data_IF_743816986666
#
_entry.id   IF_743816986666
#
_cell.length_a   1.000
_cell.length_b   1.000
_cell.length_c   1.000
_cell.angle_alpha   90.00
_cell.angle_beta   90.00
_cell.angle_gamma   90.00
#
_symmetry.space_group_name_H-M   'P 1'
#
loop_
_entity.id
_entity.type
_entity.pdbx_description
1 polymer ?
#
# COMPACT_ATOMS: atom_id res chain seq x y z
N UNK A 1 -15.34 4.79 -5.43
CA UNK A 1 -16.22 4.27 -6.59
C UNK A 1 -15.36 3.32 -7.87
N UNK A 2 -16.04 2.83 -8.10
CA UNK A 2 -15.09 1.33 -8.87
C UNK A 2 -14.44 2.15 -10.29
N UNK A 3 -13.62 2.08 -10.70
CA UNK A 3 -13.06 2.81 -11.55
C UNK A 3 -13.07 1.87 -13.13
N UNK A 4 -13.74 2.08 -13.76
CA UNK A 4 -13.63 1.57 -15.29
C UNK A 4 -12.52 1.46 -16.15
N UNK A 5 -11.44 0.76 -16.34
CA UNK A 5 -10.43 1.33 -17.34
C UNK A 5 -9.53 2.19 -16.80
N UNK A 6 -9.09 2.18 -15.22
CA UNK A 6 -8.10 2.98 -15.13
C UNK A 6 -7.07 2.88 -16.01
N UNK A 7 -6.06 4.34 -15.43
CA UNK A 7 -4.97 4.47 -16.30
C UNK A 7 -3.64 3.75 -16.06
N UNK A 8 -2.96 2.82 -16.65
CA UNK A 8 -1.96 2.12 -16.17
C UNK A 8 -0.92 3.23 -16.40
N UNK A 9 0.20 2.36 -15.50
CA UNK A 9 1.62 3.77 -15.15
C UNK A 9 2.62 2.58 -14.91
N UNK A 10 3.10 3.22 -15.21
CA UNK A 10 4.75 2.62 -14.72
C UNK A 10 5.51 3.38 -13.51
N UNK A 11 6.82 3.02 -12.95
CA UNK A 11 7.49 3.85 -11.74
C UNK A 11 8.01 5.25 -12.40
N UNK A 12 8.21 5.26 -13.39
CA UNK A 12 8.54 6.65 -14.52
C UNK A 12 7.22 7.69 -13.88
N UNK A 13 6.28 7.50 -14.01
CA UNK A 13 5.09 8.43 -14.26
C UNK A 13 4.74 8.25 -12.71
N UNK A 14 4.73 7.18 -11.78
CA UNK A 14 4.45 7.29 -10.16
C UNK A 14 5.95 7.96 -9.73
N UNK A 15 7.07 8.43 -10.19
CA UNK A 15 8.37 9.35 -9.76
C UNK A 15 7.95 10.58 -10.72
N UNK A 16 7.41 10.80 -11.68
CA UNK A 16 6.90 12.13 -12.02
C UNK A 16 5.82 12.63 -11.22
N UNK A 17 4.18 11.70 -10.81
CA UNK A 17 3.73 12.36 -9.75
C UNK A 17 4.36 12.48 -8.49
N UNK A 18 5.43 12.68 -7.96
CA UNK A 18 5.16 11.84 -6.78
C UNK A 18 6.50 13.90 -6.91
N UNK A 19 7.11 13.97 -7.82
CA UNK A 19 7.98 15.03 -7.87
C UNK A 19 7.55 16.06 -8.18
N UNK A 20 6.25 16.47 -8.76
CA UNK A 20 5.22 17.31 -8.75
C UNK A 20 4.43 17.26 -7.59
N UNK A 21 4.41 16.70 -6.35
CA UNK A 21 3.11 16.61 -5.00
C UNK A 21 4.92 17.01 -4.24
N UNK A 22 6.19 17.25 -4.15
CA UNK A 22 7.10 17.55 -3.28
C UNK A 22 6.59 18.81 -2.53
N UNK A 23 7.05 17.94 -1.35
CA UNK A 23 6.82 19.50 -0.01
C UNK A 23 5.40 19.35 0.46
N UNK A 24 4.50 19.09 -0.61
CA UNK A 24 2.70 18.46 -0.22
C UNK A 24 2.07 17.91 0.71
N UNK A 25 2.72 16.51 0.47
CA UNK A 25 2.53 14.98 0.94
C UNK A 25 3.26 14.90 2.25
N UNK A 26 3.05 14.45 3.20
CA UNK A 26 3.25 14.02 4.49
C UNK A 26 3.83 12.86 5.02
N UNK A 27 2.54 11.74 4.53
CA UNK A 27 1.75 10.61 5.10
C UNK A 27 1.79 9.46 3.51
N UNK A 28 1.78 8.74 3.28
CA UNK A 28 1.47 7.53 2.95
C UNK A 28 0.46 6.54 3.68
N UNK A 29 -0.31 6.08 2.90
CA UNK A 29 -1.61 5.06 3.52
C UNK A 29 -1.59 3.67 2.87
N UNK A 30 -1.50 2.96 3.37
CA UNK A 30 -1.37 1.56 3.04
C UNK A 30 -2.82 0.99 3.10
N UNK A 31 -3.52 0.22 1.81
CA UNK A 31 -4.79 -0.17 2.11
C UNK A 31 -5.12 -1.07 1.09
N UNK A 32 -5.99 -2.87 1.53
CA UNK A 32 -6.83 -3.17 0.42
C UNK A 32 -7.92 -2.78 0.61
N UNK A 33 -8.37 -2.92 -0.84
CA UNK A 33 -10.10 -2.68 -1.70
C UNK A 33 -10.77 -3.40 -0.69
N UNK A 34 -10.35 -4.48 -0.37
CA UNK A 34 -11.51 -5.66 -0.15
C UNK A 34 -12.47 -5.91 -1.44
N UNK A 35 -12.25 -5.56 -2.74
CA UNK A 35 -12.94 -5.52 -3.88
C UNK A 35 -11.69 -7.02 -4.44
N UNK A 36 -12.58 -7.64 -5.39
CA UNK A 36 -12.02 -8.47 -6.29
C UNK A 36 -10.47 -8.46 -7.10
N UNK A 37 -9.64 -9.08 -7.82
CA UNK A 37 -8.67 -8.76 -8.41
C UNK A 37 -9.20 -7.85 -9.53
N UNK A 38 -7.89 -7.35 -9.95
CA UNK A 38 -8.14 -6.37 -10.94
C UNK A 38 -9.80 -5.08 -10.83
N UNK A 39 -10.18 -5.27 -9.73
CA UNK A 39 -11.14 -4.22 -9.49
C UNK A 39 -10.04 -2.70 -8.64
N UNK A 40 -10.19 -1.87 -9.96
CA UNK A 40 -9.52 -0.58 -9.15
C UNK A 40 -10.62 0.39 -8.28
N UNK A 41 -10.39 1.42 -7.59
CA UNK A 41 -10.91 2.63 -6.85
C UNK A 41 -10.47 3.71 -6.86
N UNK A 42 -11.47 4.96 -6.89
CA UNK A 42 -10.96 6.30 -7.05
C UNK A 42 -10.84 6.79 -5.72
N UNK A 43 -11.08 6.25 -4.91
CA UNK A 43 -11.27 6.55 -3.01
C UNK A 43 -9.66 6.70 -2.98
N UNK A 44 -8.64 5.71 -3.55
CA UNK A 44 -7.39 5.73 -3.84
C UNK A 44 -7.07 6.62 -4.88
N UNK A 45 -5.22 7.14 -4.48
CA UNK A 45 -4.49 7.48 -5.51
C UNK A 45 -3.39 6.65 -6.65
N UNK A 46 -3.24 5.65 -5.93
CA UNK A 46 -2.44 4.14 -6.69
C UNK A 46 -3.17 2.87 -6.58
N UNK A 47 -4.00 2.17 -7.15
CA UNK A 47 -4.21 0.72 -7.17
C UNK A 47 -2.76 -0.11 -7.91
N UNK A 48 -3.17 -1.70 -7.34
CA UNK A 48 -2.02 -2.48 -7.58
C UNK A 48 -3.04 -3.68 -7.63
N UNK A 49 -3.02 -4.41 -8.89
CA UNK A 49 -3.75 -5.60 -9.43
C UNK A 49 -2.91 -6.29 -8.71
N UNK A 50 -3.15 -7.78 -8.93
CA UNK A 50 -2.67 -9.08 -8.67
C UNK A 50 -1.33 -9.14 -9.77
N UNK A 51 -1.07 -8.89 -10.40
CA UNK A 51 -0.32 -8.78 -11.17
C UNK A 51 0.86 -8.23 -11.04
N UNK A 52 0.60 -7.13 -10.01
CA UNK A 52 2.04 -6.29 -9.53
C UNK A 52 1.36 -4.91 -10.76
N UNK A 53 0.63 -4.69 -11.75
CA UNK A 53 0.81 -3.52 -12.13
C UNK A 53 -0.13 -2.26 -11.41
N UNK A 54 0.39 -0.76 -11.62
CA UNK A 54 -0.01 0.16 -11.02
C UNK A 54 -1.18 0.98 -11.66
N UNK A 55 -1.88 1.40 -11.58
CA UNK A 55 -3.27 2.23 -11.73
C UNK A 55 -3.29 3.16 -11.34
N UNK A 56 -3.52 4.50 -11.77
CA UNK A 56 -3.45 5.95 -11.48
C UNK A 56 -4.59 6.04 -11.83
N UNK A 57 -5.55 6.35 -10.30
CA UNK A 57 -7.26 6.97 -10.13
C UNK A 57 -7.14 8.35 -10.06
N UNK A 58 -6.08 9.19 -9.78
CA UNK A 58 -6.06 10.45 -9.04
C UNK A 58 -5.48 11.46 -10.72
N UNK A 59 -5.55 12.92 -10.49
CA UNK A 59 -5.19 14.02 -11.36
C UNK A 59 -3.82 13.69 -10.83
N UNK A 60 -3.47 14.27 -9.93
CA UNK A 60 -2.18 14.93 -8.99
C UNK A 60 -2.26 13.76 -7.46
N UNK A 61 -1.07 13.39 -6.68
CA UNK A 61 -1.06 13.11 -5.98
C UNK A 61 -1.37 13.98 -4.33
N UNK A 62 -1.73 14.90 -5.02
CA UNK A 62 -2.40 16.15 -3.45
C UNK A 62 -3.78 16.31 -3.79
N UNK A 63 -4.48 15.43 -4.84
CA UNK A 63 -5.97 15.34 -4.91
C UNK A 63 -6.53 14.71 -3.39
N UNK A 64 -7.64 15.18 -3.02
CA UNK A 64 -8.06 14.73 -1.25
C UNK A 64 -8.67 13.72 -2.39
N UNK A 65 -8.43 12.33 -1.27
CA UNK A 65 -9.00 10.98 -1.99
C UNK A 65 -9.68 10.18 -0.47
N UNK A 66 -10.86 9.79 -0.46
CA UNK A 66 -11.26 9.31 0.90
C UNK A 66 -10.99 7.81 1.24
N UNK A 67 -9.95 7.56 1.73
CA UNK A 67 -8.59 6.39 1.73
C UNK A 67 -8.72 6.34 3.81
N UNK A 68 -8.77 7.21 3.96
CA UNK A 68 -8.38 7.09 5.52
C UNK A 68 -8.74 8.14 6.28
N UNK A 69 -9.58 7.79 7.21
CA UNK A 69 -10.80 8.29 8.10
C UNK A 69 -10.11 9.60 8.97
N UNK A 70 -10.03 10.75 8.70
CA UNK A 70 -9.88 12.23 9.51
C UNK A 70 -8.21 12.24 9.03
N UNK A 71 -7.64 11.55 8.14
CA UNK A 71 -6.48 11.47 8.23
C UNK A 71 -6.09 11.65 6.22
N UNK A 72 -6.62 12.11 5.37
CA UNK A 72 -6.46 12.08 3.94
C UNK A 72 -5.74 13.54 3.96
N UNK A 73 -6.18 14.69 4.17
CA UNK A 73 -4.65 16.18 4.02
C UNK A 73 -3.13 15.58 4.09
N UNK A 74 -2.83 15.98 3.08
CA UNK A 74 -1.40 15.90 2.78
C UNK A 74 -1.19 14.33 2.65
N UNK A 75 -2.04 13.21 2.13
CA UNK A 75 -2.00 11.79 2.53
C UNK A 75 -1.98 11.45 0.59
N UNK A 76 -0.80 9.90 0.60
CA UNK A 76 -1.18 9.69 -0.88
C UNK A 76 -1.89 8.46 0.18
N UNK A 77 -3.08 7.43 -0.82
CA UNK A 77 -3.72 6.34 -0.47
C UNK A 77 -2.70 5.06 -1.43
N UNK A 78 -2.27 3.97 -1.55
CA UNK A 78 -1.71 3.00 -2.05
C UNK A 78 -2.93 2.01 -1.71
N UNK A 79 -3.32 1.10 -2.63
CA UNK A 79 -4.68 0.01 -2.29
C UNK A 79 -4.03 -0.97 -3.27
N UNK A 80 -4.15 -2.05 -2.43
CA UNK A 80 -3.99 -3.88 -3.24
C UNK A 80 -5.09 -4.07 -3.76
N UNK A 81 -5.79 -4.40 -5.02
CA UNK A 81 -7.29 -4.72 -5.52
C UNK A 81 -6.68 -6.64 -5.32
N UNK A 82 -7.41 -6.36 -4.15
CA UNK A 82 -7.54 -8.19 -3.51
C UNK A 82 -8.63 -7.78 -2.03
N UNK A 83 -8.56 -9.04 -1.64
CA UNK A 83 -9.19 -9.10 -0.12
C UNK A 83 -10.41 -9.14 0.29
N UNK A 84 -11.26 -9.46 -1.31
CA UNK A 84 -13.37 -9.47 -1.48
C UNK A 84 -13.31 -10.65 -0.53
N UNK A 85 -14.56 -10.73 0.53
CA UNK A 85 -14.97 -11.06 1.30
C UNK A 85 -13.87 -11.84 1.80
N UNK A 86 -12.87 -10.92 2.63
CA UNK A 86 -11.80 -11.67 3.41
C UNK A 86 -12.15 -11.11 4.97
N UNK A 87 -11.93 -12.06 5.92
CA UNK A 87 -12.23 -12.17 7.35
C UNK A 87 -11.22 -12.00 8.16
N UNK A 88 -11.37 -11.54 9.40
CA UNK A 88 -10.24 -12.33 11.00
C UNK A 88 -11.01 -13.00 11.22
N UNK A 89 -10.47 -14.30 12.10
CA UNK A 89 -10.35 -15.28 12.69
C UNK A 89 -10.40 -14.86 14.38
N UNK A 90 -10.86 -15.82 15.14
CA UNK A 90 -10.28 -15.22 16.94
C UNK A 90 -9.12 -15.07 16.87
N UNK A 91 -8.11 -15.53 16.31
CA UNK A 91 -6.70 -14.95 16.19
C UNK A 91 -5.89 -14.57 15.93
N UNK A 92 -6.75 -13.63 14.99
CA UNK A 92 -6.42 -12.05 14.19
C UNK A 92 -6.03 -12.58 12.85
N UNK A 93 -5.85 -13.55 12.39
CA UNK A 93 -5.23 -14.13 11.39
C UNK A 93 -6.52 -13.67 9.93
N UNK A 94 -5.88 -13.42 8.85
CA UNK A 94 -6.77 -13.34 8.05
C UNK A 94 -7.17 -14.52 7.37
N UNK A 95 -8.64 -14.73 6.80
CA UNK A 95 -9.12 -15.91 6.08
C UNK A 95 -9.59 -15.41 4.57
N UNK A 96 -9.12 -15.73 3.64
CA UNK A 96 -9.09 -14.99 2.45
C UNK A 96 -10.13 -15.96 1.90
N UNK A 97 -11.05 -15.93 0.82
CA UNK A 97 -11.85 -16.05 -0.22
C UNK A 97 -11.53 -15.49 -1.48
N UNK A 98 -9.86 -16.63 -1.75
CA UNK A 98 -9.45 -16.45 -3.40
C UNK A 98 -8.85 -15.47 -3.56
N UNK A 99 -9.03 -14.16 -2.63
CA UNK A 99 -8.34 -12.94 -3.30
C UNK A 99 -7.33 -12.32 -2.25
N UNK A 100 -6.06 -13.35 -1.90
CA UNK A 100 -5.26 -12.84 -0.66
C UNK A 100 -4.46 -12.20 -1.60
N UNK A 101 -3.85 -11.20 -1.02
CA UNK A 101 -2.33 -10.38 -1.42
C UNK A 101 -1.57 -11.20 -2.20
N UNK A 102 -1.22 -11.36 -3.27
CA UNK A 102 -0.24 -11.98 -4.06
C UNK A 102 1.10 -11.55 -3.73
N UNK A 103 1.96 -11.63 -3.98
CA UNK A 103 3.72 -11.71 -3.84
C UNK A 103 3.96 -10.29 -4.77
N UNK A 104 3.49 -10.47 -5.91
CA UNK A 104 4.00 -9.71 -6.87
C UNK A 104 2.82 -8.08 -6.36
N UNK A 105 2.00 -8.36 -5.91
CA UNK A 105 1.34 -7.11 -4.99
C UNK A 105 2.29 -6.17 -3.92
N UNK A 106 2.43 -7.27 -3.40
CA UNK A 106 3.15 -6.90 -2.00
C UNK A 106 4.47 -6.14 -2.15
N UNK A 107 5.16 -6.91 -3.33
CA UNK A 107 6.77 -6.69 -3.55
C UNK A 107 6.24 -5.21 -4.26
N UNK A 108 5.42 -4.64 -5.29
CA UNK A 108 4.98 -3.72 -6.00
C UNK A 108 4.35 -2.68 -5.25
N UNK A 109 4.07 -2.59 -4.30
CA UNK A 109 3.33 -1.61 -3.18
C UNK A 109 4.62 -1.34 -2.60
N UNK A 110 5.71 -2.41 -1.91
CA UNK A 110 7.11 -1.59 -1.50
C UNK A 110 7.99 -0.87 -2.17
N UNK A 111 7.81 -1.31 -3.47
CA UNK A 111 8.67 -0.28 -4.48
C UNK A 111 8.27 1.07 -4.62
N UNK A 112 6.69 0.63 -4.93
CA UNK A 112 5.69 2.25 -5.18
C UNK A 112 6.08 3.28 -3.89
N UNK A 113 6.08 2.36 -2.59
CA UNK A 113 6.76 3.52 -1.41
C UNK A 113 8.27 3.71 -1.35
N UNK A 114 9.15 3.20 -1.47
CA UNK A 114 10.47 3.64 -1.75
C UNK A 114 10.43 4.59 -3.12
N UNK A 115 9.90 4.79 -4.04
CA UNK A 115 9.69 5.47 -5.06
C UNK A 115 9.05 6.78 -4.49
N UNK A 116 8.12 6.61 -3.75
CA UNK A 116 7.55 7.99 -3.31
C UNK A 116 8.14 8.52 -2.18
N UNK A 117 8.74 7.79 -1.24
CA UNK A 117 9.46 8.28 -0.24
C UNK A 117 10.93 9.02 -0.45
N UNK A 118 11.46 8.56 -2.15
CA UNK A 118 12.66 8.92 -2.01
C UNK A 118 11.87 10.24 -2.76
N UNK A 119 10.80 10.53 -3.67
CA UNK A 119 11.02 11.66 -4.51
C UNK A 119 10.49 12.70 -3.54
N UNK A 120 9.35 12.68 -3.02
CA UNK A 120 8.99 13.29 -1.81
C UNK A 120 9.20 13.69 -0.72
N UNK A 121 10.89 13.07 -0.26
CA UNK A 121 11.88 13.21 0.92
C UNK A 121 10.97 12.82 1.84
N UNK A 122 10.48 11.98 1.85
CA UNK A 122 9.87 11.05 3.75
C UNK A 122 11.13 10.20 3.48
N UNK A 123 11.31 9.98 4.57
CA UNK A 123 11.86 9.04 5.50
C UNK A 123 10.75 7.52 5.45
N UNK A 124 10.97 6.45 5.16
CA UNK A 124 10.42 5.28 4.90
C UNK A 124 10.17 4.94 6.88
N UNK A 125 9.29 5.54 7.16
CA UNK A 125 9.25 5.03 8.52
C UNK A 125 8.00 4.71 9.33
N UNK A 126 7.75 4.53 10.75
CA UNK A 126 6.43 4.37 11.15
C UNK A 126 5.39 6.03 11.23
N UNK A 127 6.24 6.88 11.43
CA UNK A 127 5.91 7.93 11.16
C UNK A 127 5.38 8.38 10.28
N UNK A 128 5.64 7.89 8.97
CA UNK A 128 5.29 8.89 7.37
C UNK A 128 4.39 7.62 6.82
N UNK A 129 4.68 6.51 6.65
CA UNK A 129 4.10 5.01 6.40
C UNK A 129 3.41 4.33 7.04
N UNK A 130 2.52 4.03 6.43
CA UNK A 130 1.01 2.89 7.65
C UNK A 130 0.02 2.30 7.01
N UNK A 131 -0.18 1.15 7.47
CA UNK A 131 -1.26 0.24 6.69
C UNK A 131 -2.76 1.26 7.12
N UNK A 132 -3.76 0.36 7.14
CA UNK A 132 -5.42 1.12 7.40
C UNK A 132 -5.33 0.36 9.04
N UNK A 133 -5.12 -0.61 9.20
CA UNK A 133 -4.98 -1.08 10.51
C UNK A 133 -4.34 -0.15 11.33
N UNK A 134 -2.79 0.66 11.33
CA UNK A 134 -2.29 0.87 12.26
C UNK A 134 -2.28 2.28 12.92
N UNK A 135 -2.91 3.03 11.50
CA UNK A 135 -4.21 4.01 11.56
C UNK A 135 -5.70 3.62 12.99
N UNK A 136 -6.28 2.50 12.25
CA UNK A 136 -6.86 2.36 12.97
C UNK A 136 -6.61 1.90 14.49
N UNK A 137 -5.83 1.18 15.13
CA UNK A 137 -5.18 1.25 16.45
C UNK A 137 -4.26 2.26 16.89
N UNK A 138 -3.93 3.46 16.12
CA UNK A 138 -3.79 4.74 16.75
C UNK A 138 -5.14 5.44 17.05
N UNK A 139 -6.48 5.45 16.38
CA UNK A 139 -7.12 6.72 16.47
C UNK A 139 -8.27 5.84 17.17
N UNK A 140 -7.94 4.65 17.78
CA UNK A 140 -9.00 4.27 18.26
C UNK A 140 -10.34 3.84 18.03
N UNK A 141 -10.33 3.11 16.43
CA UNK A 141 -11.10 2.60 15.85
C UNK A 141 -11.26 1.20 15.15
N UNK A 142 -11.89 1.02 14.74
CA UNK A 142 -12.13 -0.71 14.24
C UNK A 142 -11.01 -1.81 15.50
N UNK A 143 -10.13 -2.45 14.39
CA UNK A 143 -8.61 -3.17 15.19
C UNK A 143 -9.02 -2.52 16.40
N UNK A 144 -8.47 -1.15 16.37
CA UNK A 144 -8.27 -0.60 17.96
C UNK A 144 -9.04 -0.21 19.11
N UNK A 145 -10.27 -0.43 18.77
CA UNK A 145 -11.54 -0.76 19.86
C UNK A 145 -12.30 -2.44 19.43
N UNK A 146 -11.45 -3.67 18.96
CA UNK A 146 -11.72 -4.92 19.08
C UNK A 146 -12.52 -5.24 18.45
N UNK A 147 -13.21 -4.22 17.26
CA UNK A 147 -13.84 -4.54 15.92
C UNK A 147 -12.90 -5.44 14.98
N UNK A 148 -12.53 -6.52 14.51
CA UNK A 148 -12.33 -7.05 13.44
C UNK A 148 -13.34 -7.19 12.47
N UNK A 149 -13.97 -6.63 11.85
CA UNK A 149 -14.81 -6.29 10.62
C UNK A 149 -14.41 -5.49 10.23
N UNK A 150 -13.69 -4.40 10.88
CA UNK A 150 -13.87 -2.83 10.15
C UNK A 150 -11.93 -2.07 9.96
N UNK A 151 -11.85 -1.84 9.03
CA UNK A 151 -10.50 -0.91 8.95
C UNK A 151 -9.29 -1.95 9.30
N UNK A 152 -9.32 -3.25 9.15
CA UNK A 152 -7.89 -3.91 9.01
C UNK A 152 -7.10 -4.24 8.27
N UNK A 153 -7.39 -3.12 6.82
CA UNK A 153 -6.32 -3.55 5.86
C UNK A 153 -4.83 -3.50 6.14
N UNK A 154 -4.28 -4.78 5.55
CA UNK A 154 -3.04 -5.02 5.56
C UNK A 154 -2.65 -4.88 7.25
N UNK A 155 -3.44 -5.46 7.92
CA UNK A 155 -2.94 -5.96 9.53
C UNK A 155 -1.85 -6.98 9.44
N UNK A 156 -2.08 -7.89 8.71
CA UNK A 156 -1.33 -9.26 8.41
C UNK A 156 -1.42 -9.17 6.52
N UNK A 157 -0.09 -9.96 6.70
CA UNK A 157 0.39 -10.58 5.08
C UNK A 157 0.94 -11.98 6.02
N UNK A 158 0.85 -12.64 4.19
CA UNK A 158 1.47 -14.34 4.23
C UNK A 158 2.60 -14.72 5.27
N UNK A 159 2.95 -15.43 6.11
CA UNK A 159 3.67 -15.88 6.41
C UNK A 159 4.09 -15.29 8.01
N UNK A 160 3.65 -14.14 7.88
CA UNK A 160 3.99 -13.45 9.41
C UNK A 160 3.24 -14.31 11.05
N UNK A 161 3.66 -14.17 12.39
CA UNK A 161 2.43 -14.30 13.31
C UNK A 161 1.69 -12.86 13.37
N UNK A 162 0.01 -12.75 13.90
CA UNK A 162 -0.75 -11.59 14.16
C UNK A 162 -0.57 -11.72 15.96
N UNK A 163 -0.27 -10.69 16.41
CA UNK A 163 -0.93 -10.75 17.96
C UNK A 163 -1.45 -9.18 17.61
N UNK A 164 -2.67 -8.92 18.65
CA UNK A 164 -3.45 -7.38 18.79
C UNK A 164 -2.52 -6.24 18.92
N UNK A 165 -1.03 -6.67 19.57
CA UNK A 165 -0.08 -5.70 19.39
C UNK A 165 1.00 -5.52 18.25
N UNK A 166 1.05 -6.76 17.38
CA UNK A 166 2.14 -6.36 16.28
C UNK A 166 0.95 -6.47 15.18
N UNK A 167 1.39 -5.58 14.14
CA UNK A 167 0.89 -4.91 12.86
C UNK A 167 2.18 -5.53 11.85
N UNK A 168 2.21 -7.01 11.45
CA UNK A 168 3.35 -7.42 10.54
C UNK A 168 3.45 -6.93 9.67
N UNK A 169 2.17 -7.27 8.70
CA UNK A 169 1.85 -6.28 7.30
C UNK A 169 2.60 -4.98 7.17
N UNK A 170 2.39 -3.81 8.06
CA UNK A 170 2.93 -2.31 7.87
C UNK A 170 4.51 -2.68 8.36
N UNK A 171 5.24 -3.60 9.14
CA UNK A 171 5.93 -3.53 9.22
C UNK A 171 6.98 -4.22 8.02
N UNK A 172 6.32 -5.30 7.42
CA UNK A 172 6.57 -5.96 6.37
C UNK A 172 7.14 -5.30 5.44
N UNK A 173 5.99 -4.43 4.86
CA UNK A 173 5.92 -3.33 3.82
C UNK A 173 7.07 -2.00 3.95
N UNK A 174 7.33 -1.33 5.14
CA UNK A 174 8.11 -1.02 5.33
C UNK A 174 9.74 -1.36 4.98
N UNK A 175 9.75 -2.45 5.67
CA UNK A 175 11.49 -3.42 5.13
C UNK A 175 11.70 -3.85 4.37
N UNK A 176 10.61 -4.31 3.43
CA UNK A 176 10.99 -4.64 1.60
C UNK A 176 10.77 -2.51 1.22
N UNK A 177 10.28 -2.29 1.61
CA UNK A 177 10.31 -0.55 0.87
C UNK A 177 11.97 -0.20 0.87
N UNK A 178 12.55 -0.64 2.16
CA UNK A 178 14.05 0.05 2.37
C UNK A 178 15.07 -0.71 1.99
N UNK A 179 14.89 -1.92 1.59
CA UNK A 179 15.76 -2.81 0.39
C UNK A 179 15.35 -2.29 -0.49
N UNK A 180 14.08 -1.70 -1.29
CA UNK A 180 13.85 -1.32 -2.77
C UNK A 180 14.94 0.08 -2.64
N UNK A 181 14.90 0.68 -1.53
CA UNK A 181 15.53 2.45 -1.49
C UNK A 181 17.31 1.99 -1.41
N UNK A 182 17.71 1.33 -1.11
CA UNK A 182 18.56 0.80 -0.51
C UNK A 182 18.93 0.84 -2.48
N UNK A 183 18.33 -0.02 -3.31
CA UNK A 183 18.72 -0.63 -4.45
C UNK A 183 18.79 0.83 -5.91
N UNK A 184 17.85 1.49 -5.56
CA UNK A 184 17.97 3.02 -5.84
C UNK A 184 19.30 3.71 -5.68
N UNK A 185 19.81 3.59 -4.57
CA UNK A 185 20.93 4.54 -4.23
C UNK A 185 22.10 4.08 -4.93
N UNK A 186 22.40 2.75 -5.13
CA UNK A 186 23.54 1.83 -6.11
C UNK A 186 22.86 1.75 -7.38
N UNK A 187 22.21 1.54 -7.78
CA UNK A 187 21.70 1.72 -9.21
C UNK A 187 21.50 2.69 -10.15
N UNK A 188 21.62 2.97 -10.86
CA UNK A 188 21.16 4.05 -12.21
C UNK A 188 20.31 3.70 -13.00
N UNK A 189 20.05 2.59 -12.63
CA UNK A 189 18.78 2.13 -13.14
C UNK A 189 17.01 2.27 -12.87
N UNK A 190 16.53 2.62 -13.12
CA UNK A 190 15.18 3.89 -12.66
C UNK A 190 13.80 3.13 -13.34
N UNK A 191 14.16 1.86 -13.57
CA UNK A 191 13.23 1.00 -14.30
C UNK A 191 13.57 -0.40 -13.79
N UNK A 192 13.35 -1.02 -12.34
CA UNK A 192 12.90 -2.81 -12.51
C UNK A 192 11.73 -3.20 -13.18
N UNK A 193 11.83 -4.59 -14.25
CA UNK A 193 11.13 -5.20 -14.64
C UNK A 193 10.37 -6.09 -13.21
N UNK A 194 8.75 -6.00 -13.55
CA UNK A 194 8.46 -6.46 -12.49
C UNK A 194 8.92 -8.03 -12.36
N UNK A 195 9.81 -9.03 -13.33
CA UNK A 195 10.62 -9.71 -13.06
C UNK A 195 11.59 -9.82 -12.15
N UNK A 196 12.54 -8.58 -12.10
CA UNK A 196 13.45 -8.43 -11.44
C UNK A 196 13.05 -8.20 -9.73
N UNK A 197 11.93 -7.88 -9.75
CA UNK A 197 11.22 -7.26 -8.39
C UNK A 197 11.26 -8.59 -7.35
N UNK A 198 10.96 -9.99 -8.33
CA UNK A 198 11.04 -11.22 -7.60
C UNK A 198 12.76 -11.94 -7.28
N UNK A 199 12.89 -11.41 -8.69
CA UNK A 199 14.72 -12.24 -8.02
C UNK A 199 15.45 -11.97 -7.08
N UNK A 200 15.13 -10.58 -6.04
CA UNK A 200 15.52 -10.21 -5.01
C UNK A 200 15.50 -10.87 -3.78
N UNK A 201 14.49 -12.19 -3.80
CA UNK A 201 14.18 -12.70 -2.89
C UNK A 201 14.63 -14.15 -2.85
N UNK A 202 15.75 -14.47 -3.96
CA UNK A 202 16.66 -15.26 -3.60
C UNK A 202 17.87 -15.12 -2.99
#
# INVERSE_FOLDING_TARGET
>A
MLVPNPKRIKHKEVRALAKNAKGRIKHIYLHWTAGRYGQAFDDYHLNIDERGEIYQTCGNLTDLKAHTWKRNTAAVGITLCCAYGAMLNSRWQPVYNGYEPTELQIAQMAAVVAILCHELELEISFSTVKTHAEVAFLDGYGPGQDDPDLRWDLLALSGLPVTKNLRPGGYLLREKALEYSKLFEHSKVLELPAEEIILLEE
#
